data_IF_221158514216
#
_entry.id   IF_221158514216
#
_cell.length_a   1.000
_cell.length_b   1.000
_cell.length_c   1.000
_cell.angle_alpha   90.00
_cell.angle_beta   90.00
_cell.angle_gamma   90.00
#
_symmetry.space_group_name_H-M   'P 1'
#
loop_
_entity.id
_entity.type
_entity.pdbx_description
1 polymer ?
#
# COMPACT_ATOMS: atom_id res chain seq x y z
N UNK A 1 7.21 -23.26 34.09
CA UNK A 1 6.88 -21.24 32.89
C UNK A 1 6.91 -22.14 31.47
N UNK A 2 5.42 -22.61 31.47
CA UNK A 2 5.18 -23.26 29.91
C UNK A 2 5.52 -21.40 28.50
N UNK A 3 6.80 -21.89 27.92
CA UNK A 3 6.69 -20.98 27.10
C UNK A 3 6.45 -21.46 25.83
N UNK A 4 4.42 -20.46 25.69
CA UNK A 4 4.18 -21.02 24.74
C UNK A 4 5.06 -21.07 23.28
N UNK A 5 5.15 -22.02 22.77
CA UNK A 5 5.49 -21.70 20.97
C UNK A 5 5.20 -20.92 19.97
N UNK A 6 5.41 -19.84 20.21
CA UNK A 6 4.94 -18.68 19.21
C UNK A 6 5.77 -19.26 17.91
N UNK A 7 4.26 -19.61 16.88
CA UNK A 7 4.90 -19.99 15.72
C UNK A 7 5.81 -19.41 15.10
N UNK A 8 6.96 -19.98 14.62
CA UNK A 8 7.87 -19.60 14.45
C UNK A 8 7.95 -18.88 13.03
N UNK A 9 7.48 -19.61 12.13
CA UNK A 9 6.74 -19.08 10.24
C UNK A 9 5.96 -17.37 10.66
N UNK A 10 4.84 -17.34 11.19
CA UNK A 10 3.90 -16.48 12.09
C UNK A 10 5.58 -15.32 12.40
N UNK A 11 6.00 -15.41 13.15
CA UNK A 11 7.05 -14.26 13.27
C UNK A 11 8.00 -14.27 12.26
N UNK A 12 8.69 -14.96 11.70
CA UNK A 12 9.78 -14.52 9.95
C UNK A 12 8.34 -14.05 9.35
N UNK A 13 7.09 -14.25 8.97
CA UNK A 13 6.53 -13.36 8.27
C UNK A 13 6.24 -11.85 8.52
N UNK A 14 5.98 -11.63 10.12
CA UNK A 14 5.83 -10.50 10.41
C UNK A 14 7.18 -9.78 10.89
N UNK A 15 7.83 -10.60 10.57
CA UNK A 15 9.63 -9.39 10.18
C UNK A 15 9.30 -9.21 8.94
N UNK A 16 9.64 -9.75 8.14
CA UNK A 16 9.59 -9.36 6.22
C UNK A 16 8.46 -8.55 6.31
N UNK A 17 7.16 -8.86 6.86
CA UNK A 17 6.27 -7.49 6.78
C UNK A 17 6.59 -6.52 7.28
N UNK A 18 7.68 -6.21 8.71
CA UNK A 18 7.82 -5.44 8.83
C UNK A 18 8.83 -4.50 7.83
N UNK A 19 10.02 -5.42 7.86
CA UNK A 19 10.94 -4.81 6.91
C UNK A 19 10.49 -4.23 5.60
N UNK A 20 9.64 -4.44 4.02
CA UNK A 20 8.60 -3.84 3.73
C UNK A 20 8.30 -2.65 4.06
N UNK A 21 7.70 -2.83 4.73
CA UNK A 21 6.72 -1.54 5.52
C UNK A 21 7.99 -0.44 6.09
N UNK A 22 9.00 -0.64 6.47
CA UNK A 22 9.77 0.45 6.82
C UNK A 22 10.98 0.96 6.26
N UNK A 23 11.18 -0.10 4.78
CA UNK A 23 12.01 -0.17 3.11
C UNK A 23 11.02 0.96 2.91
N UNK A 24 9.85 0.99 2.44
CA UNK A 24 9.46 1.69 1.46
C UNK A 24 8.50 2.94 1.94
N UNK A 25 8.47 2.85 3.64
CA UNK A 25 8.14 4.36 4.30
C UNK A 25 9.42 5.13 3.96
N UNK A 26 10.77 4.56 4.06
CA UNK A 26 12.19 4.99 4.17
C UNK A 26 12.59 5.83 2.47
N UNK A 27 12.12 4.42 1.44
CA UNK A 27 12.19 5.30 0.03
C UNK A 27 11.31 6.02 -0.06
N UNK A 28 10.26 6.21 0.56
CA UNK A 28 8.81 6.67 0.36
C UNK A 28 9.48 8.16 0.52
N UNK A 29 9.45 8.78 1.45
CA UNK A 29 10.38 9.62 2.10
C UNK A 29 11.41 10.66 1.20
N UNK A 30 12.38 9.58 1.03
CA UNK A 30 13.18 10.21 0.17
C UNK A 30 13.06 11.07 -1.05
N UNK A 31 12.46 10.29 -1.57
CA UNK A 31 11.65 10.37 -2.92
C UNK A 31 10.89 11.61 -2.89
N UNK A 32 9.72 11.73 -1.55
CA UNK A 32 9.09 12.83 -1.33
C UNK A 32 9.49 13.99 -1.18
N UNK A 33 10.72 13.99 -0.19
CA UNK A 33 11.89 15.10 -0.14
C UNK A 33 12.71 15.40 -1.11
N UNK A 34 13.06 14.54 -2.19
CA UNK A 34 13.73 14.87 -2.98
C UNK A 34 13.22 15.61 -4.21
N UNK A 35 11.79 14.93 -4.31
CA UNK A 35 10.72 15.69 -5.43
C UNK A 35 10.27 16.59 -5.06
N UNK A 36 10.02 17.30 -3.69
CA UNK A 36 9.36 17.82 -2.86
C UNK A 36 10.54 19.38 -3.01
N UNK A 37 12.06 18.84 -2.84
CA UNK A 37 12.52 20.09 -2.82
C UNK A 37 12.68 20.50 -4.52
N UNK A 38 12.67 19.81 -5.45
CA UNK A 38 12.62 19.88 -7.10
C UNK A 38 11.16 20.71 -7.13
N UNK A 39 10.31 20.08 -7.05
CA UNK A 39 9.23 20.96 -6.70
C UNK A 39 9.11 22.29 -6.56
N UNK A 40 9.51 22.89 -5.18
CA UNK A 40 10.08 24.47 -4.65
C UNK A 40 10.62 25.08 -6.02
N UNK A 41 12.26 23.94 -6.48
CA UNK A 41 12.86 25.12 -7.27
C UNK A 41 12.17 25.29 -8.83
N UNK A 42 11.23 24.62 -9.29
CA UNK A 42 10.69 24.71 -10.42
C UNK A 42 9.93 25.83 -10.10
N UNK A 43 8.67 25.85 -8.99
CA UNK A 43 7.76 27.02 -8.73
C UNK A 43 8.64 28.36 -8.35
N UNK A 44 9.82 28.34 -7.65
CA UNK A 44 10.63 29.55 -7.40
C UNK A 44 10.99 29.73 -8.69
N UNK A 45 11.11 29.30 -9.82
CA UNK A 45 11.88 29.88 -11.07
C UNK A 45 13.81 29.97 -10.43
N UNK A 46 14.19 29.68 -9.40
CA UNK A 46 15.38 29.67 -8.95
C UNK A 46 16.56 28.03 -8.71
N UNK A 47 17.67 27.91 -9.20
CA UNK A 47 18.03 26.74 -9.01
C UNK A 47 18.68 26.17 -7.35
N UNK A 48 17.49 25.40 -7.00
CA UNK A 48 17.95 25.34 -5.23
C UNK A 48 19.79 23.95 -5.37
N UNK A 49 20.31 25.06 -4.67
CA UNK A 49 21.68 24.27 -4.47
C UNK A 49 21.84 23.60 -3.60
N UNK A 50 22.34 22.06 -3.11
CA UNK A 50 22.15 21.76 -1.99
C UNK A 50 23.56 21.10 -2.11
N UNK A 51 24.77 21.84 -1.37
CA UNK A 51 26.25 21.38 -2.17
C UNK A 51 26.77 21.25 -3.00
N UNK A 52 27.36 20.38 -3.82
CA UNK A 52 27.70 20.70 -5.48
C UNK A 52 26.50 19.40 -6.25
N UNK A 53 25.47 19.53 -5.61
CA UNK A 53 24.23 18.91 -6.78
C UNK A 53 23.26 20.03 -6.93
N UNK A 54 23.36 20.52 -8.27
CA UNK A 54 22.22 21.08 -8.86
C UNK A 54 21.31 20.47 -9.94
N UNK A 55 20.36 20.92 -9.64
CA UNK A 55 19.50 19.76 -10.63
C UNK A 55 18.49 21.51 -11.16
N UNK A 56 19.25 21.48 -12.80
CA UNK A 56 18.75 22.06 -13.67
C UNK A 56 18.07 22.00 -14.95
N UNK A 57 17.78 20.17 -14.78
CA UNK A 57 17.38 19.53 -16.27
C UNK A 57 16.35 19.24 -15.65
N UNK A 58 15.06 20.48 -16.44
CA UNK A 58 13.89 20.28 -16.37
C UNK A 58 13.31 19.38 -17.34
N UNK A 59 13.18 18.65 -18.12
CA UNK A 59 12.48 17.19 -18.42
C UNK A 59 11.22 17.05 -17.86
N UNK A 60 10.85 17.49 -16.91
CA UNK A 60 9.67 16.87 -16.41
C UNK A 60 8.96 17.92 -16.38
N UNK A 61 7.58 18.27 -16.36
CA UNK A 61 6.56 19.69 -15.94
C UNK A 61 5.81 19.32 -15.02
N UNK A 62 5.96 20.82 -14.13
CA UNK A 62 5.30 21.04 -12.87
C UNK A 62 4.02 20.22 -12.63
N UNK A 63 3.04 19.93 -13.34
CA UNK A 63 1.91 19.08 -13.06
C UNK A 63 2.44 17.31 -13.13
N UNK A 64 3.22 17.00 -13.76
CA UNK A 64 3.60 15.97 -13.94
C UNK A 64 4.34 15.30 -12.70
N UNK A 65 5.43 16.12 -12.09
CA UNK A 65 6.11 15.87 -10.93
C UNK A 65 5.43 16.22 -9.30
N UNK A 66 4.18 16.95 -9.52
CA UNK A 66 3.00 17.11 -8.41
C UNK A 66 2.51 15.57 -8.36
N UNK A 67 1.98 15.61 -9.77
CA UNK A 67 0.98 13.81 -10.00
C UNK A 67 2.24 13.34 -9.31
N UNK A 68 3.33 12.77 -10.09
CA UNK A 68 4.77 11.45 -9.43
C UNK A 68 4.29 12.11 -7.77
N UNK A 69 4.00 12.70 -7.15
CA UNK A 69 4.65 13.25 -5.81
C UNK A 69 3.28 12.47 -5.04
N UNK A 70 2.31 12.88 -5.80
CA UNK A 70 0.83 12.28 -4.82
C UNK A 70 0.90 11.03 -5.00
N UNK A 71 1.07 10.42 -6.00
CA UNK A 71 1.07 8.97 -6.26
C UNK A 71 2.24 8.22 -5.65
N UNK A 72 3.60 8.56 -5.45
CA UNK A 72 4.42 7.65 -4.37
C UNK A 72 3.54 7.87 -2.82
N UNK A 73 3.25 9.04 -2.48
CA UNK A 73 2.88 9.64 -1.23
C UNK A 73 1.16 8.45 -1.04
N UNK A 74 0.25 8.01 -2.10
CA UNK A 74 -0.64 6.90 -2.33
C UNK A 74 -0.20 6.16 -1.40
N UNK A 75 0.83 5.57 -2.96
CA UNK A 75 1.22 4.13 -2.15
C UNK A 75 2.14 3.68 -1.22
N UNK A 76 2.85 4.55 -1.00
CA UNK A 76 3.63 4.75 1.02
C UNK A 76 2.60 4.32 1.54
N UNK A 77 1.19 5.04 1.59
CA UNK A 77 0.27 5.13 2.72
C UNK A 77 -0.45 3.81 2.15
N UNK A 78 -0.72 3.01 1.08
CA UNK A 78 -1.52 2.19 1.08
C UNK A 78 -0.60 1.12 1.58
N UNK A 79 0.88 0.80 1.17
CA UNK A 79 1.53 -0.36 1.62
C UNK A 79 1.98 -0.48 3.30
N UNK A 80 2.10 0.90 3.64
CA UNK A 80 1.98 0.69 5.31
C UNK A 80 0.67 0.34 6.05
N UNK A 81 -0.23 0.83 5.31
CA UNK A 81 -1.65 0.52 5.84
C UNK A 81 -1.87 -1.43 5.90
N UNK A 82 -1.86 -1.38 4.46
CA UNK A 82 -1.72 -2.89 4.51
C UNK A 82 -0.64 -3.99 5.58
N UNK A 83 0.18 -3.72 5.64
CA UNK A 83 1.38 -4.20 6.57
C UNK A 83 0.78 -4.32 7.50
N UNK A 84 0.43 -2.90 8.09
CA UNK A 84 -0.27 -3.04 9.58
C UNK A 84 -1.42 -4.02 9.52
N UNK A 85 -2.62 -4.42 8.49
CA UNK A 85 -3.22 -4.92 8.34
C UNK A 85 -2.68 -6.39 8.91
N UNK A 86 -1.93 -6.73 7.73
CA UNK A 86 -1.35 -8.34 7.31
C UNK A 86 -0.44 -8.40 9.10
N UNK A 87 0.15 -7.78 9.45
CA UNK A 87 0.65 -7.87 11.35
C UNK A 87 0.16 -8.22 11.82
N UNK A 88 -1.54 -7.71 11.80
CA UNK A 88 -2.58 -7.90 12.94
C UNK A 88 -3.14 -9.69 12.81
N UNK A 89 -3.43 -10.21 11.11
CA UNK A 89 -3.73 -11.24 10.49
C UNK A 89 -2.49 -12.22 11.17
N UNK A 90 -1.51 -11.92 11.33
CA UNK A 90 -0.04 -12.49 11.54
C UNK A 90 -0.01 -12.77 13.16
N UNK A 91 -0.38 -12.14 13.60
CA UNK A 91 -0.29 -11.83 15.08
C UNK A 91 -1.23 -12.83 15.79
N UNK A 92 -2.54 -13.18 15.25
CA UNK A 92 -3.67 -13.74 15.33
C UNK A 92 -2.95 -15.33 14.80
N UNK A 93 -2.45 -15.22 13.78
CA UNK A 93 -1.89 -16.68 12.99
C UNK A 93 -0.76 -17.49 14.57
N UNK A 94 0.15 -16.39 14.85
CA UNK A 94 0.93 -16.91 16.21
C UNK A 94 0.60 -17.38 17.17
N UNK A 95 -0.77 -16.90 17.17
CA UNK A 95 -1.50 -16.81 19.00
C UNK A 95 -2.21 -18.45 18.60
N UNK A 96 -2.10 -19.05 17.65
CA UNK A 96 -2.86 -20.06 16.96
C UNK A 96 -4.52 -20.36 16.11
N UNK A 97 -4.56 -19.45 16.32
CA UNK A 97 -6.08 -18.70 16.07
C UNK A 97 -6.07 -17.83 14.55
N UNK A 98 -6.10 -18.40 13.45
CA UNK A 98 -6.19 -17.84 12.03
C UNK A 98 -7.35 -17.27 11.69
N UNK A 99 -8.70 -18.12 12.47
CA UNK A 99 -10.03 -17.76 12.14
C UNK A 99 -10.40 -16.88 12.99
N UNK A 100 -10.48 -15.77 13.08
CA UNK A 100 -11.33 -14.98 13.74
C UNK A 100 -11.96 -14.08 13.32
N UNK A 101 -13.24 -13.80 13.65
CA UNK A 101 -14.24 -13.00 12.84
C UNK A 101 -13.39 -11.21 12.46
N UNK A 102 -12.39 -10.91 13.50
CA UNK A 102 -11.76 -9.68 13.08
C UNK A 102 -10.89 -9.82 11.44
N UNK A 103 -10.30 -11.24 11.27
CA UNK A 103 -9.38 -11.08 10.06
C UNK A 103 -10.33 -11.17 9.21
N UNK A 104 -11.46 -11.28 8.72
CA UNK A 104 -12.05 -11.05 7.76
C UNK A 104 -12.77 -9.59 7.40
N UNK A 105 -12.50 -8.92 8.56
CA UNK A 105 -12.81 -6.95 8.23
C UNK A 105 -11.63 -7.21 7.93
N UNK A 106 -10.21 -6.89 8.20
CA UNK A 106 -9.14 -6.91 7.55
C UNK A 106 -8.55 -7.33 6.22
N UNK A 107 -8.87 -8.23 5.79
CA UNK A 107 -8.87 -8.61 4.34
C UNK A 107 -9.72 -7.81 3.74
N UNK A 108 -10.92 -7.59 4.49
CA UNK A 108 -11.81 -6.37 3.21
C UNK A 108 -11.08 -5.19 3.49
N UNK A 109 -10.65 -4.62 4.82
CA UNK A 109 -9.94 -3.06 4.28
C UNK A 109 -8.82 -3.42 3.36
N UNK A 110 -7.79 -4.48 3.71
CA UNK A 110 -7.13 -4.74 2.31
C UNK A 110 -7.49 -4.44 1.47
N UNK A 111 -8.36 -5.07 0.73
CA UNK A 111 -8.62 -5.50 -0.40
C UNK A 111 -9.41 -3.87 -1.10
N UNK A 112 -9.87 -2.78 0.15
CA UNK A 112 -10.48 -1.52 -0.39
C UNK A 112 -9.01 -1.01 -0.91
N UNK A 113 -8.23 -0.52 0.39
CA UNK A 113 -7.07 -0.10 -0.13
C UNK A 113 -6.06 -0.20 -0.95
N UNK A 114 -6.24 -1.55 -1.42
CA UNK A 114 -5.57 -1.72 -3.13
C UNK A 114 -6.84 -1.28 -4.16
N UNK A 115 -7.84 -1.50 -3.80
CA UNK A 115 -8.89 -0.88 -4.78
C UNK A 115 -8.85 0.63 -4.88
N UNK A 116 -8.90 1.29 -3.72
CA UNK A 116 -8.78 2.89 -3.50
C UNK A 116 -7.32 3.12 -4.20
N UNK A 117 -6.27 2.55 -4.51
CA UNK A 117 -4.72 2.83 -4.60
C UNK A 117 -5.02 2.95 -6.58
N UNK A 118 -5.59 1.80 -6.71
CA UNK A 118 -5.86 1.54 -8.81
C UNK A 118 -6.81 2.73 -9.15
N UNK A 119 -8.00 3.50 -8.41
CA UNK A 119 -8.67 4.61 -8.84
C UNK A 119 -8.18 5.88 -8.75
N UNK A 120 -6.52 5.58 -7.51
CA UNK A 120 -5.95 7.26 -7.30
C UNK A 120 -4.87 6.95 -8.69
N UNK A 121 -4.57 5.90 -8.97
CA UNK A 121 -3.71 5.98 -10.22
C UNK A 121 -4.68 6.16 -11.73
N UNK A 122 -5.78 5.84 -12.06
CA UNK A 122 -6.65 6.22 -12.87
C UNK A 122 -6.66 7.33 -12.88
N UNK A 123 -7.12 8.43 -11.82
CA UNK A 123 -7.24 9.58 -11.21
C UNK A 123 -6.23 10.97 -11.85
N UNK A 124 -4.76 10.10 -11.20
CA UNK A 124 -3.69 10.93 -11.64
C UNK A 124 -2.96 10.65 -12.84
N UNK A 125 -3.52 9.95 -13.76
CA UNK A 125 -3.48 9.15 -14.89
C UNK A 125 -4.37 10.13 -16.46
N UNK A 126 -5.62 10.02 -15.64
CA UNK A 126 -6.26 11.46 -16.52
C UNK A 126 -6.00 12.89 -16.35
N UNK A 127 -5.73 13.33 -14.93
CA UNK A 127 -5.55 14.41 -14.41
C UNK A 127 -3.84 14.93 -15.26
N UNK A 128 -2.78 14.01 -15.40
CA UNK A 128 -1.52 14.46 -15.81
C UNK A 128 -1.82 14.36 -17.74
N UNK A 129 -2.81 13.77 -18.20
CA UNK A 129 -3.32 13.60 -19.97
C UNK A 129 -4.05 15.06 -19.74
N UNK A 130 -4.59 15.79 -19.06
CA UNK A 130 -5.57 16.79 -19.52
C UNK A 130 -4.55 18.15 -19.09
N UNK A 131 -3.98 17.77 -18.44
CA UNK A 131 -2.26 19.00 -17.76
C UNK A 131 -1.53 19.12 -18.69
N UNK A 132 -0.82 17.94 -19.25
CA UNK A 132 0.43 17.95 -20.23
C UNK A 132 -0.25 17.88 -21.19
N UNK A 133 0.14 18.87 -22.39
CA UNK A 133 0.19 19.14 -23.75
C UNK A 133 0.96 17.93 -24.92
N UNK A 134 0.68 17.30 -25.01
CA UNK A 134 1.60 15.94 -26.10
C UNK A 134 1.93 14.74 -25.28
N UNK A 135 1.25 14.40 -24.09
CA UNK A 135 1.33 13.18 -23.43
C UNK A 135 -0.02 12.17 -23.66
N UNK A 136 0.33 11.31 -24.55
CA UNK A 136 -0.67 10.26 -24.90
C UNK A 136 -1.30 9.50 -23.42
N UNK A 137 -2.60 9.70 -23.43
CA UNK A 137 -3.19 8.76 -22.14
C UNK A 137 -3.45 7.23 -21.82
N UNK A 138 -2.26 6.89 -21.61
CA UNK A 138 -2.26 5.65 -21.84
C UNK A 138 -3.41 4.93 -20.74
N UNK A 139 -4.68 4.52 -20.37
CA UNK A 139 -4.86 3.87 -19.92
C UNK A 139 -4.91 2.48 -19.48
N UNK A 140 -4.31 2.06 -18.73
CA UNK A 140 -3.98 0.75 -18.61
C UNK A 140 -4.88 0.20 -17.45
N UNK A 141 -5.56 -0.75 -17.94
CA UNK A 141 -6.67 -1.59 -16.23
C UNK A 141 -5.61 -2.75 -15.82
N UNK A 142 -5.27 -2.89 -14.88
CA UNK A 142 -4.12 -3.55 -14.06
C UNK A 142 -5.24 -5.19 -13.23
N UNK A 143 -5.68 -5.71 -14.37
CA UNK A 143 -6.71 -7.04 -14.18
C UNK A 143 -5.69 -7.55 -13.00
N UNK A 144 -4.73 -7.93 -12.58
CA UNK A 144 -4.14 -8.73 -11.98
C UNK A 144 -4.10 -7.88 -10.68
N UNK A 145 -4.01 -6.58 -10.26
CA UNK A 145 -4.29 -6.28 -9.27
C UNK A 145 -5.93 -6.51 -8.89
N UNK A 146 -6.90 -6.11 -10.08
CA UNK A 146 -8.32 -5.99 -10.09
C UNK A 146 -8.44 -7.30 -9.53
N UNK A 147 -7.81 -8.44 -10.02
CA UNK A 147 -8.06 -10.00 -8.98
C UNK A 147 -7.60 -10.18 -7.88
N UNK A 148 -6.73 -9.09 -7.74
CA UNK A 148 -5.96 -9.41 -6.34
C UNK A 148 -7.09 -8.88 -4.94
N UNK A 149 -7.53 -7.71 -5.49
CA UNK A 149 -9.04 -7.21 -4.34
C UNK A 149 -10.01 -8.26 -4.57
N UNK A 150 -10.61 -8.62 -5.77
CA UNK A 150 -11.50 -9.89 -5.70
C UNK A 150 -11.24 -11.25 -4.76
N UNK A 151 -10.32 -11.45 -5.16
CA UNK A 151 -9.50 -12.77 -4.18
C UNK A 151 -9.37 -12.11 -2.71
N UNK A 152 -9.14 -10.84 -2.19
CA UNK A 152 -8.90 -10.78 -1.18
C UNK A 152 -10.68 -10.72 -0.55
N UNK A 153 -11.43 -10.11 -1.17
CA UNK A 153 -13.04 -9.78 -0.89
C UNK A 153 -13.29 -11.89 -0.75
N UNK A 154 -12.87 -12.77 -1.65
CA UNK A 154 -13.50 -13.97 -1.51
C UNK A 154 -12.58 -14.40 -0.24
N UNK A 155 -11.49 -14.30 0.24
CA UNK A 155 -10.80 -14.60 0.94
C UNK A 155 -11.44 -14.48 2.45
N UNK A 156 -12.15 -12.99 2.55
CA UNK A 156 -13.34 -12.21 3.57
C UNK A 156 -14.18 -13.13 4.15
N UNK A 157 -15.18 -13.46 2.75
CA UNK A 157 -16.10 -13.98 2.99
C UNK A 157 -15.85 -15.42 3.80
N UNK A 158 -14.89 -16.34 3.20
CA UNK A 158 -14.54 -17.37 3.48
C UNK A 158 -14.34 -17.46 4.89
N UNK A 159 -13.56 -16.51 5.57
CA UNK A 159 -13.29 -16.35 6.89
C UNK A 159 -14.07 -16.33 7.74
N UNK A 160 -15.14 -15.59 7.24
CA UNK A 160 -16.24 -15.00 7.93
C UNK A 160 -17.51 -16.27 8.26
N UNK A 161 -17.17 -16.78 6.84
CA UNK A 161 -18.19 -18.23 7.02
C UNK A 161 -17.37 -19.34 7.68
N UNK A 162 -16.07 -19.48 8.10
CA UNK A 162 -15.34 -20.65 8.47
C UNK A 162 -15.32 -20.23 10.22
N UNK A 163 -15.23 -18.96 10.79
CA UNK A 163 -16.03 -18.21 12.23
C UNK A 163 -16.98 -19.16 12.11
N UNK A 164 -18.04 -18.45 11.72
CA UNK A 164 -19.14 -19.40 12.05
C UNK A 164 -19.68 -21.09 11.69
N UNK A 165 -19.15 -21.74 11.05
CA UNK A 165 -18.96 -22.78 11.08
C UNK A 165 -18.35 -23.14 12.39
N UNK A 166 -17.38 -23.17 12.63
CA UNK A 166 -16.70 -22.82 13.93
C UNK A 166 -17.41 -22.83 15.18
N UNK A 167 -18.04 -22.15 15.20
CA UNK A 167 -19.08 -21.79 16.67
C UNK A 167 -20.40 -22.61 16.80
N UNK A 168 -20.94 -22.89 15.19
CA UNK A 168 -22.43 -24.07 15.04
C UNK A 168 -21.89 -25.44 15.82
N UNK A 169 -20.48 -26.06 15.43
CA UNK A 169 -19.64 -26.76 15.89
C UNK A 169 -19.92 -27.10 17.17
N UNK A 170 -19.58 -25.62 18.09
CA UNK A 170 -18.97 -25.54 19.61
C UNK A 170 -21.10 -25.51 20.48
N UNK A 171 -21.57 -25.49 19.96
CA UNK A 171 -22.95 -25.49 20.73
C UNK A 171 -23.86 -27.22 20.27
N UNK A 172 -22.85 -27.98 19.27
CA UNK A 172 -23.60 -29.39 19.56
C UNK A 172 -22.93 -30.31 20.01
N UNK A 173 -21.91 -29.47 21.34
CA UNK A 173 -21.18 -30.75 22.06
C UNK A 173 -21.56 -30.49 23.18
#
# INVERSE_FOLDING_TARGET
MTGKTRNSMAAIMTVLVTVVMWMTAAIGAIVLLAGGIELVSMLSGSPISIGAIKVDDHDISVPELAAGLVGVLVVVCAVVFVSLELRKILATLAAGDPFVPENAVRLTRIAIAIAITQLMRYVIAIFVGLMVTGTSLEFSVDLIAWASVAALFILSQVFREGTRLRDEEKMTI
#
